data_IF_109661516282
#
_entry.id   IF_109661516282
#
_cell.length_a   1.000
_cell.length_b   1.000
_cell.length_c   1.000
_cell.angle_alpha   90.00
_cell.angle_beta   90.00
_cell.angle_gamma   90.00
#
_symmetry.space_group_name_H-M   'P 1'
#
loop_
_entity.id
_entity.type
_entity.pdbx_description
1 polymer ?
#
# COMPACT_ATOMS: atom_id res chain seq x y z
N UNK A 1 28.03 -6.13 -15.27
CA UNK A 1 27.36 -6.10 -13.81
C UNK A 1 26.50 -5.12 -13.59
N UNK A 2 25.25 -4.92 -13.53
CA UNK A 2 24.41 -3.89 -13.73
C UNK A 2 24.33 -3.69 -11.80
N UNK A 3 24.69 -2.38 -11.43
CA UNK A 3 24.69 -1.95 -10.47
C UNK A 3 23.10 -2.35 -10.14
N UNK A 4 23.16 -3.23 -8.55
CA UNK A 4 21.58 -2.95 -8.06
C UNK A 4 21.61 -1.75 -7.66
N UNK A 5 20.87 -0.69 -8.11
CA UNK A 5 20.00 0.08 -7.32
C UNK A 5 19.57 -0.11 -6.46
N UNK A 6 20.13 -0.20 -5.10
CA UNK A 6 19.46 -0.11 -3.99
C UNK A 6 18.10 1.08 -3.50
N UNK A 7 18.19 2.12 -4.54
CA UNK A 7 17.20 2.48 -4.46
C UNK A 7 15.69 2.45 -4.21
N UNK A 8 15.21 2.35 -3.09
CA UNK A 8 13.53 2.35 -3.06
C UNK A 8 12.56 3.39 -2.22
N UNK A 9 11.24 3.79 -2.53
CA UNK A 9 10.43 4.57 -1.98
C UNK A 9 9.55 3.86 -1.38
N UNK A 10 9.22 4.01 0.33
CA UNK A 10 8.39 3.09 1.25
C UNK A 10 7.26 3.87 1.74
N UNK A 11 6.20 4.11 0.93
CA UNK A 11 5.17 4.99 1.81
C UNK A 11 4.13 4.03 2.37
N UNK A 12 4.05 3.99 3.94
CA UNK A 12 3.35 3.20 4.68
C UNK A 12 1.86 4.65 5.27
N UNK A 13 1.27 4.47 5.14
CA UNK A 13 -0.28 4.75 4.99
C UNK A 13 -1.25 3.90 5.76
N UNK A 14 -1.58 5.06 6.85
CA UNK A 14 -2.67 4.98 7.67
C UNK A 14 -4.16 5.55 7.28
N UNK A 15 -4.78 4.65 6.77
CA UNK A 15 -6.19 4.77 6.15
C UNK A 15 -7.60 5.13 7.52
N UNK A 16 -8.41 5.31 7.69
CA UNK A 16 -9.20 6.28 8.42
C UNK A 16 -10.34 6.64 7.89
N UNK A 17 -11.38 5.98 8.37
CA UNK A 17 -13.10 6.15 8.07
C UNK A 17 -13.80 5.23 6.34
N UNK A 18 -12.43 4.13 6.22
CA UNK A 18 -12.79 3.20 5.56
C UNK A 18 -14.34 2.82 5.05
N UNK A 19 -14.61 2.26 4.18
CA UNK A 19 -16.05 1.19 3.55
C UNK A 19 -15.63 0.16 4.74
N UNK A 20 -16.96 0.00 5.87
CA UNK A 20 -16.44 -1.14 6.27
C UNK A 20 -16.73 -2.87 5.30
N UNK A 21 -17.77 -2.88 4.62
CA UNK A 21 -18.35 -3.73 3.33
C UNK A 21 -16.73 -4.01 2.21
N UNK A 22 -16.23 -2.86 2.15
CA UNK A 22 -14.89 -3.21 1.47
C UNK A 22 -13.86 -3.76 2.12
N UNK A 23 -13.42 -3.48 3.24
CA UNK A 23 -12.69 -3.71 4.03
C UNK A 23 -12.59 -5.24 4.59
N UNK A 24 -13.69 -5.89 4.56
CA UNK A 24 -14.00 -6.99 5.03
C UNK A 24 -14.18 -7.77 3.38
N UNK A 25 -14.27 -7.81 2.08
CA UNK A 25 -14.43 -8.15 1.48
C UNK A 25 -12.85 -8.72 0.57
N UNK A 26 -12.26 -10.04 0.54
CA UNK A 26 -10.82 -10.29 0.28
C UNK A 26 -10.90 -10.40 -1.02
N UNK A 27 -11.44 -10.88 -2.00
CA UNK A 27 -11.67 -10.68 -3.30
C UNK A 27 -11.61 -9.21 -4.13
N UNK A 28 -12.44 -8.13 -3.42
CA UNK A 28 -12.16 -6.91 -3.74
C UNK A 28 -10.69 -6.62 -3.09
N UNK A 29 -10.59 -6.34 -2.40
CA UNK A 29 -8.71 -5.81 -1.95
C UNK A 29 -8.09 -6.67 -2.16
N UNK A 30 -8.33 -7.76 -2.94
CA UNK A 30 -7.02 -8.45 -3.70
C UNK A 30 -6.96 -7.99 -5.32
N UNK A 31 -8.30 -7.17 -5.74
CA UNK A 31 -8.35 -6.55 -7.20
C UNK A 31 -7.73 -5.23 -7.00
N UNK A 32 -8.19 -4.27 -6.06
CA UNK A 32 -7.87 -3.37 -5.66
C UNK A 32 -6.19 -3.25 -5.45
N UNK A 33 -5.76 -4.28 -4.75
CA UNK A 33 -4.13 -4.15 -4.84
C UNK A 33 -3.52 -4.51 -6.12
N UNK A 34 -3.74 -5.39 -6.77
CA UNK A 34 -3.47 -5.41 -8.16
C UNK A 34 -3.95 -4.60 -8.87
N UNK A 35 -4.85 -3.60 -8.84
CA UNK A 35 -4.90 -2.84 -10.02
C UNK A 35 -4.01 -1.34 -9.70
N UNK A 36 -3.71 -1.26 -8.52
CA UNK A 36 -2.94 -0.26 -8.00
C UNK A 36 -1.56 -0.54 -8.33
N UNK A 37 -0.93 -1.43 -8.12
CA UNK A 37 0.32 -2.19 -8.82
C UNK A 37 0.31 -2.49 -9.99
N UNK A 38 -0.58 -1.89 -11.14
CA UNK A 38 -1.12 -2.10 -12.52
C UNK A 38 -0.85 -0.49 -12.93
N UNK A 39 -1.06 0.52 -12.07
CA UNK A 39 -1.66 1.98 -12.21
C UNK A 39 -0.54 2.63 -11.60
N UNK A 40 0.35 2.28 -10.98
CA UNK A 40 1.16 2.66 -10.74
C UNK A 40 2.90 2.17 -12.08
N UNK A 41 2.43 1.14 -12.74
CA UNK A 41 3.16 0.88 -13.54
C UNK A 41 4.44 -0.17 -13.09
N UNK A 42 4.12 -0.94 -12.14
CA UNK A 42 4.92 -2.27 -11.10
C UNK A 42 4.13 -3.45 -12.24
N UNK A 43 5.23 -4.68 -11.74
CA UNK A 43 5.09 -5.61 -12.61
C UNK A 43 4.58 -6.84 -11.49
N UNK A 44 3.27 -7.76 -11.49
CA UNK A 44 3.16 -8.28 -10.19
C UNK A 44 3.66 -9.69 -10.88
N UNK A 45 4.28 -10.26 -9.57
CA UNK A 45 4.73 -11.82 -9.73
C UNK A 45 3.99 -12.54 -8.74
N UNK A 46 3.43 -11.99 -7.52
CA UNK A 46 2.85 -13.22 -6.69
C UNK A 46 1.52 -12.58 -5.94
N UNK A 47 0.62 -13.22 -5.49
CA UNK A 47 -0.50 -12.10 -4.97
C UNK A 47 -0.63 -13.58 -3.65
N UNK A 48 -1.00 -13.43 -2.22
CA UNK A 48 -1.52 -13.74 -1.43
C UNK A 48 -2.19 -12.58 -0.41
N UNK A 49 -3.60 -13.38 -0.17
CA UNK A 49 -4.52 -12.88 0.37
C UNK A 49 -5.30 -13.53 1.87
N UNK A 50 -5.37 -13.82 2.85
CA UNK A 50 -6.15 -13.89 3.60
C UNK A 50 -7.15 -13.25 4.25
N UNK A 51 -8.28 -13.81 4.65
CA UNK A 51 -9.58 -13.33 5.50
C UNK A 51 -9.53 -14.34 7.04
N UNK A 52 -9.81 -13.48 7.77
CA UNK A 52 -9.66 -13.68 9.31
C UNK A 52 -11.39 -13.96 9.43
N UNK A 53 -11.25 -14.70 10.36
CA UNK A 53 -12.54 -14.43 11.57
C UNK A 53 -13.07 -13.90 12.68
N UNK A 54 -13.89 -13.10 12.90
CA UNK A 54 -14.38 -13.10 12.30
C UNK A 54 -14.97 -11.97 10.81
N UNK A 55 -14.17 -11.22 10.75
CA UNK A 55 -13.80 -9.95 10.02
C UNK A 55 -12.48 -9.50 9.75
N UNK A 56 -11.77 -9.37 8.62
CA UNK A 56 -10.32 -8.76 8.40
C UNK A 56 -9.89 -9.24 7.37
N UNK A 57 -8.84 -8.48 6.69
CA UNK A 57 -8.20 -9.14 5.57
C UNK A 57 -6.48 -8.51 5.85
N UNK A 58 -5.43 -9.71 5.79
CA UNK A 58 -4.53 -9.38 5.30
C UNK A 58 -4.09 -10.12 4.10
N UNK A 59 -2.93 -9.09 3.37
CA UNK A 59 -2.62 -9.40 1.77
C UNK A 59 -1.19 -8.90 1.68
N UNK A 60 -0.66 -9.79 0.42
CA UNK A 60 0.42 -9.01 -0.20
C UNK A 60 0.08 -8.94 -1.84
N UNK A 61 0.65 -8.02 -2.45
CA UNK A 61 1.03 -7.82 -3.83
C UNK A 61 2.43 -7.98 -4.23
N UNK A 62 3.23 -8.73 -3.93
CA UNK A 62 4.77 -8.63 -4.20
C UNK A 62 5.32 -8.52 -5.95
N UNK A 63 5.57 -7.52 -6.20
CA UNK A 63 6.10 -6.68 -7.09
C UNK A 63 7.48 -7.04 -7.47
N UNK A 64 8.35 -7.17 -8.54
CA UNK A 64 9.77 -6.87 -9.33
C UNK A 64 10.42 -7.42 -8.09
N UNK A 65 10.97 -6.25 -7.35
CA UNK A 65 12.09 -6.27 -5.68
C UNK A 65 11.36 -5.63 -4.84
N UNK A 66 10.23 -5.90 -4.49
CA UNK A 66 9.47 -4.67 -4.17
C UNK A 66 7.64 -5.41 -3.48
N UNK A 67 6.90 -4.59 -2.88
CA UNK A 67 5.51 -4.92 -2.09
C UNK A 67 4.58 -3.71 -1.94
N UNK A 68 3.41 -4.37 -1.97
CA UNK A 68 2.14 -3.88 -1.71
C UNK A 68 1.64 -4.30 -0.86
N UNK A 69 1.47 -3.85 0.40
CA UNK A 69 0.56 -4.99 1.77
C UNK A 69 -0.81 -4.38 2.72
N UNK A 70 -1.60 -4.76 2.75
CA UNK A 70 -2.45 -4.33 3.41
C UNK A 70 -2.68 -5.39 4.90
N UNK A 71 -3.49 -4.44 5.83
CA UNK A 71 -3.84 -5.27 7.10
C UNK A 71 -5.51 -4.22 7.41
N UNK A 72 -6.34 -4.98 7.31
CA UNK A 72 -7.77 -4.35 7.47
C UNK A 72 -8.33 -4.64 8.85
N UNK A 73 -9.35 -3.51 9.38
CA UNK A 73 -9.96 -3.83 10.59
C UNK A 73 -11.03 -2.69 10.18
N UNK A 74 -11.87 -3.67 9.86
CA UNK A 74 -13.17 -3.12 9.22
C UNK A 74 -14.26 -2.62 10.41
N UNK A 75 -13.91 -3.31 12.20
CA UNK A 75 -14.88 -3.25 12.98
C UNK A 75 -14.19 -1.42 13.49
N UNK A 76 -13.20 -1.08 13.13
CA UNK A 76 -13.11 0.11 13.02
C UNK A 76 -12.74 1.18 11.58
N UNK A 77 -12.82 0.58 10.83
CA UNK A 77 -12.99 1.33 9.35
C UNK A 77 -11.86 1.94 9.02
N UNK A 78 -10.89 0.95 9.41
CA UNK A 78 -9.31 1.30 9.41
C UNK A 78 -8.73 0.24 8.02
N UNK A 79 -8.10 0.71 7.57
CA UNK A 79 -6.46 -0.06 7.42
C UNK A 79 -4.96 0.34 7.22
N UNK A 80 -4.19 -0.40 7.38
CA UNK A 80 -2.66 0.15 7.19
C UNK A 80 -2.01 -0.88 5.53
N UNK A 81 -1.67 0.12 5.15
CA UNK A 81 -1.11 -0.11 4.09
C UNK A 81 0.08 -0.01 3.86
N UNK A 82 1.15 -0.48 2.87
CA UNK A 82 2.79 -0.04 2.50
C UNK A 82 2.56 -0.70 1.45
N UNK A 83 3.25 0.18 0.66
CA UNK A 83 3.66 0.61 -0.89
C UNK A 83 5.24 0.61 -1.62
N UNK A 84 6.09 0.19 -1.38
CA UNK A 84 7.54 -0.15 -1.53
C UNK A 84 6.93 -0.54 -2.95
N UNK A 85 8.07 0.63 -3.39
CA UNK A 85 8.76 0.84 -4.66
C UNK A 85 10.18 0.46 -4.99
N UNK A 86 10.99 0.10 -6.08
CA UNK A 86 12.31 0.04 -6.37
C UNK A 86 12.00 1.18 -7.82
N UNK A 87 13.54 1.84 -7.47
CA UNK A 87 14.16 2.38 -8.77
C UNK A 87 12.81 4.15 -8.76
N UNK A 88 13.41 5.20 -9.19
CA UNK A 88 12.94 6.30 -9.12
C UNK A 88 11.67 6.14 -10.74
N UNK A 89 11.52 5.45 -11.25
CA UNK A 89 10.32 5.56 -12.26
C UNK A 89 8.68 5.29 -12.19
N UNK A 90 8.95 4.80 -10.95
CA UNK A 90 7.29 4.10 -10.33
C UNK A 90 7.10 5.27 -8.79
N UNK A 91 6.21 5.77 -8.97
CA UNK A 91 5.81 6.80 -7.81
C UNK A 91 4.73 6.15 -7.17
N UNK A 92 5.27 5.41 -5.88
CA UNK A 92 4.63 4.62 -4.88
C UNK A 92 2.85 5.71 -4.38
N UNK A 93 3.49 6.91 -4.54
CA UNK A 93 1.94 7.78 -4.57
C UNK A 93 0.57 7.37 -5.07
N UNK A 94 0.98 7.07 -6.34
CA UNK A 94 -0.02 6.64 -7.54
C UNK A 94 -0.87 5.28 -6.56
N UNK A 95 -0.12 4.33 -6.22
CA UNK A 95 -0.95 2.94 -5.82
C UNK A 95 -1.53 3.26 -4.66
N UNK A 96 -0.80 4.48 -3.35
CA UNK A 96 -1.31 3.77 -2.51
C UNK A 96 -2.41 5.37 -2.38
N UNK A 97 -2.53 6.27 -3.30
CA UNK A 97 -3.90 6.98 -3.25
C UNK A 97 -4.93 6.58 -3.79
N UNK A 98 -4.84 5.51 -5.04
CA UNK A 98 -5.73 4.74 -5.53
C UNK A 98 -6.80 3.69 -4.63
N UNK A 99 -5.35 3.09 -3.97
CA UNK A 99 -6.30 2.31 -2.83
C UNK A 99 -7.29 2.91 -1.53
N UNK A 100 -6.69 4.40 -1.57
CA UNK A 100 -6.99 4.80 -0.30
C UNK A 100 -8.82 5.59 -0.86
N UNK A 101 -8.79 5.99 -2.07
CA UNK A 101 -10.07 6.44 -2.58
C UNK A 101 -11.01 4.93 -2.96
N UNK A 102 -9.87 3.70 -3.23
CA UNK A 102 -10.93 2.48 -3.84
C UNK A 102 -11.68 1.93 -2.31
N UNK A 103 -10.77 1.84 -1.11
CA UNK A 103 -11.47 1.58 0.05
C UNK A 103 -12.12 3.04 0.90
N UNK A 104 -12.62 3.92 0.41
CA UNK A 104 -13.24 4.86 0.51
C UNK A 104 -12.63 5.42 1.68
N UNK A 105 -11.66 5.40 2.43
CA UNK A 105 -10.94 6.23 3.37
C UNK A 105 -10.99 7.77 3.27
N UNK A 106 -11.52 8.44 4.11
CA UNK A 106 -12.15 9.97 4.60
C UNK A 106 -10.27 10.81 5.36
N UNK A 107 -9.99 9.73 5.97
CA UNK A 107 -8.44 10.47 6.26
C UNK A 107 -7.46 9.66 5.76
N UNK A 108 -6.25 9.68 5.23
CA UNK A 108 -5.12 9.50 5.14
C UNK A 108 -4.08 9.98 5.77
N UNK A 109 -3.37 9.47 6.63
CA UNK A 109 -1.72 9.70 7.22
C UNK A 109 -1.05 8.80 6.39
N UNK A 110 0.05 9.61 5.92
CA UNK A 110 1.29 9.12 5.31
C UNK A 110 2.43 9.38 5.56
N UNK A 111 3.28 8.58 5.68
CA UNK A 111 4.89 8.82 6.02
C UNK A 111 5.76 7.98 4.41
N UNK A 112 6.05 9.15 3.85
CA UNK A 112 7.38 8.27 2.86
C UNK A 112 8.81 7.98 3.24
N UNK A 113 9.27 6.85 3.22
CA UNK A 113 10.65 6.02 3.86
C UNK A 113 11.86 5.82 2.67
N UNK A 114 12.67 6.80 2.50
CA UNK A 114 13.79 6.12 1.44
C UNK A 114 14.02 4.54 1.86
N UNK A 115 14.64 4.00 0.72
CA UNK A 115 14.94 2.73 1.17
C UNK A 115 16.81 2.76 0.17
N UNK A 116 17.38 1.94 0.83
CA UNK A 116 18.84 1.76 0.31
C UNK A 116 19.60 3.06 0.23
N UNK A 117 19.40 3.89 0.68
CA UNK A 117 20.13 5.45 0.81
C UNK A 117 21.04 5.70 1.77
N UNK A 118 21.49 5.40 2.66
CA UNK A 118 22.15 5.37 3.32
C UNK A 118 21.37 5.74 4.91
N UNK A 119 21.52 6.28 6.08
CA UNK A 119 20.91 6.51 7.22
C UNK A 119 19.25 7.42 6.64
N UNK A 120 18.40 6.17 7.37
CA UNK A 120 17.10 6.22 7.20
C UNK A 120 16.96 7.89 7.95
N UNK A 121 16.14 8.73 6.84
CA UNK A 121 15.84 10.24 7.23
C UNK A 121 14.46 10.08 7.65
N UNK A 122 13.42 10.49 8.05
CA UNK A 122 11.75 10.85 7.61
C UNK A 122 11.36 12.12 8.20
N UNK A 123 10.89 12.70 7.01
CA UNK A 123 10.45 14.32 7.05
C UNK A 123 8.66 13.84 7.94
N UNK A 124 8.56 14.91 8.05
CA UNK A 124 7.40 15.25 8.92
C UNK A 124 5.95 14.65 8.40
N UNK A 125 5.47 13.43 8.45
CA UNK A 125 3.99 13.12 8.16
C UNK A 125 3.25 14.07 7.55
N UNK A 126 2.57 13.82 6.28
CA UNK A 126 1.46 14.73 5.59
C UNK A 126 0.10 13.94 6.06
N UNK A 127 -0.45 14.80 7.02
CA UNK A 127 -2.29 14.47 7.05
C UNK A 127 -2.81 14.87 6.05
N UNK A 128 -3.66 14.26 5.32
CA UNK A 128 -5.10 14.56 4.10
C UNK A 128 -6.14 14.11 4.22
N UNK A 129 -7.14 15.37 4.53
CA UNK A 129 -8.28 14.43 4.16
C UNK A 129 -8.77 14.70 2.79
N UNK A 130 -9.73 13.58 2.81
CA UNK A 130 -9.96 13.58 1.22
C UNK A 130 -11.72 14.00 0.52
#
# INVERSE_FOLDING_TARGET
>A
MQLMDTMGRHVIAELWGCNVEKLNNMSYIEQVFVDAALKSGAEVREVAFHKFAPHGVSGVVIISESHLTIHSFPEHGYASIDVYTCGDRIDPNVASNYIAEALGATTTEVIEVPRGMGPVKIEKSKVQAL
#
